data_IF_153505701852
#
_entry.id   IF_153505701852
#
_cell.length_a   1.000
_cell.length_b   1.000
_cell.length_c   1.000
_cell.angle_alpha   90.00
_cell.angle_beta   90.00
_cell.angle_gamma   90.00
#
_symmetry.space_group_name_H-M   'P 1'
#
loop_
_entity.id
_entity.type
_entity.pdbx_description
1 polymer ?
2 non-polymer ?
3 water ?
#
# COMPACT_ATOMS: atom_id res chain seq x y z
N UNK A 27 13.74 3.71 18.12
CA UNK A 27 13.85 4.99 17.45
C UNK A 27 13.11 4.97 16.10
N UNK A 28 12.80 3.76 15.63
CA UNK A 28 12.00 3.64 14.41
C UNK A 28 10.65 4.32 14.57
N UNK A 29 9.96 4.06 15.69
CA UNK A 29 8.68 4.71 15.94
C UNK A 29 8.86 6.22 16.08
N UNK A 30 9.96 6.64 16.71
CA UNK A 30 10.18 8.08 16.89
C UNK A 30 10.37 8.78 15.55
N UNK A 31 11.17 8.17 14.66
CA UNK A 31 11.35 8.75 13.33
C UNK A 31 10.04 8.78 12.58
N UNK A 32 9.29 7.67 12.63
CA UNK A 32 8.01 7.61 11.92
C UNK A 32 7.06 8.71 12.40
N UNK A 33 6.95 8.90 13.71
CA UNK A 33 6.00 9.87 14.23
C UNK A 33 6.48 11.31 13.98
N UNK A 34 7.79 11.53 13.99
CA UNK A 34 8.30 12.87 13.73
C UNK A 34 8.19 13.22 12.25
N UNK A 35 8.75 12.37 11.38
CA UNK A 35 8.78 12.67 9.96
C UNK A 35 7.51 12.28 9.24
N UNK A 36 6.74 11.34 9.77
CA UNK A 36 5.62 10.77 9.06
C UNK A 36 5.98 9.62 8.14
N UNK A 37 7.25 9.22 8.13
CA UNK A 37 7.71 8.09 7.33
C UNK A 37 8.99 7.57 7.98
N UNK A 38 9.44 6.42 7.52
CA UNK A 38 10.70 5.85 7.98
C UNK A 38 11.17 4.87 6.90
N UNK A 39 12.40 5.07 6.41
CA UNK A 39 12.95 4.24 5.35
C UNK A 39 14.45 4.47 5.29
N UNK A 40 15.22 3.50 4.78
CA UNK A 40 14.74 2.15 4.42
C UNK A 40 14.55 1.29 5.66
N UNK A 41 13.62 0.34 5.64
CA UNK A 41 13.60 -0.74 6.61
C UNK A 41 13.76 -2.04 5.83
N UNK A 42 14.60 -2.94 6.32
CA UNK A 42 14.91 -4.16 5.59
C UNK A 42 13.71 -5.10 5.62
N UNK A 43 13.46 -5.76 4.49
CA UNK A 43 12.36 -6.72 4.38
C UNK A 43 12.82 -7.91 3.55
N UNK A 44 12.86 -7.75 2.23
CA UNK A 44 13.26 -8.80 1.32
C UNK A 44 14.71 -8.61 0.90
N UNK A 45 15.40 -9.72 0.65
CA UNK A 45 16.71 -9.67 0.03
C UNK A 45 16.57 -9.28 -1.44
N UNK A 46 17.69 -8.94 -2.07
CA UNK A 46 17.66 -8.66 -3.50
C UNK A 46 17.12 -9.86 -4.27
N UNK A 47 17.51 -11.08 -3.87
CA UNK A 47 17.07 -12.27 -4.56
C UNK A 47 15.58 -12.52 -4.34
N UNK A 48 15.09 -12.30 -3.12
CA UNK A 48 13.66 -12.42 -2.85
C UNK A 48 12.88 -11.37 -3.62
N UNK A 49 13.42 -10.15 -3.71
CA UNK A 49 12.75 -9.10 -4.46
C UNK A 49 12.63 -9.47 -5.93
N UNK A 50 13.71 -9.99 -6.51
CA UNK A 50 13.67 -10.38 -7.93
C UNK A 50 12.72 -11.56 -8.14
N UNK A 51 12.73 -12.53 -7.23
CA UNK A 51 11.81 -13.66 -7.36
C UNK A 51 10.38 -13.21 -7.21
N UNK A 52 10.10 -12.37 -6.21
CA UNK A 52 8.75 -11.82 -6.06
C UNK A 52 8.33 -11.04 -7.30
N UNK A 53 9.25 -10.26 -7.88
CA UNK A 53 8.91 -9.51 -9.09
C UNK A 53 8.55 -10.46 -10.23
N UNK A 54 9.30 -11.56 -10.37
CA UNK A 54 8.98 -12.54 -11.41
C UNK A 54 7.59 -13.14 -11.18
N UNK A 55 7.28 -13.49 -9.93
CA UNK A 55 5.96 -14.05 -9.63
C UNK A 55 4.87 -13.01 -9.83
N UNK A 56 5.15 -11.75 -9.57
CA UNK A 56 4.20 -10.72 -9.78
C UNK A 56 3.88 -10.56 -11.25
N UNK A 57 4.90 -10.60 -12.07
CA UNK A 57 4.76 -10.49 -13.51
C UNK A 57 4.00 -11.69 -14.09
N UNK A 58 4.25 -12.86 -13.57
CA UNK A 58 3.55 -14.04 -13.95
C UNK A 58 2.06 -13.88 -13.59
N UNK A 59 1.78 -13.36 -12.42
CA UNK A 59 0.43 -13.13 -11.97
C UNK A 59 -0.31 -12.12 -12.86
N UNK A 60 0.36 -11.05 -13.23
CA UNK A 60 -0.24 -10.04 -14.05
C UNK A 60 -0.63 -10.59 -15.41
N UNK A 61 0.24 -11.39 -16.00
CA UNK A 61 -0.05 -12.01 -17.28
C UNK A 61 -1.24 -12.96 -17.17
N UNK A 62 -1.29 -13.75 -16.13
CA UNK A 62 -2.35 -14.67 -15.94
C UNK A 62 -3.71 -14.04 -15.77
N UNK A 63 -3.83 -13.02 -14.95
CA UNK A 63 -5.13 -12.36 -14.77
C UNK A 63 -5.51 -11.59 -16.02
N UNK A 64 -4.53 -11.01 -16.72
CA UNK A 64 -4.84 -10.34 -17.98
C UNK A 64 -5.42 -11.32 -18.99
N UNK A 65 -4.92 -12.55 -19.01
CA UNK A 65 -5.45 -13.56 -19.93
C UNK A 65 -6.83 -14.04 -19.52
N UNK A 66 -7.09 -14.13 -18.20
CA UNK A 66 -8.41 -14.52 -17.75
C UNK A 66 -9.43 -13.42 -18.02
N UNK A 67 -9.00 -12.17 -17.89
CA UNK A 67 -9.92 -11.06 -18.09
C UNK A 67 -10.94 -10.98 -16.97
N UNK A 68 -11.99 -10.21 -17.22
CA UNK A 68 -13.08 -10.12 -16.26
C UNK A 68 -12.69 -9.31 -15.05
N UNK A 69 -13.15 -9.78 -13.89
CA UNK A 69 -13.02 -9.02 -12.65
C UNK A 69 -11.59 -9.07 -12.11
N UNK A 70 -10.91 -10.22 -12.25
CA UNK A 70 -9.53 -10.31 -11.80
C UNK A 70 -8.64 -9.33 -12.57
N UNK A 71 -8.81 -9.28 -13.90
CA UNK A 71 -8.02 -8.36 -14.70
C UNK A 71 -8.31 -6.91 -14.31
N UNK A 72 -9.59 -6.60 -14.06
CA UNK A 72 -9.96 -5.23 -13.72
C UNK A 72 -9.36 -4.82 -12.38
N UNK A 73 -9.29 -5.75 -11.43
CA UNK A 73 -8.77 -5.48 -10.10
C UNK A 73 -7.44 -6.18 -9.87
N UNK A 74 -6.61 -6.24 -10.91
CA UNK A 74 -5.33 -6.92 -10.82
C UNK A 74 -4.39 -6.21 -9.86
N UNK A 75 -4.46 -4.88 -9.78
CA UNK A 75 -3.48 -4.09 -9.05
C UNK A 75 -3.98 -3.58 -7.71
N UNK A 76 -5.24 -3.86 -7.36
CA UNK A 76 -5.82 -3.36 -6.12
C UNK A 76 -7.22 -3.97 -5.96
N UNK A 77 -7.78 -4.03 -4.74
CA UNK A 77 -7.16 -3.69 -3.46
C UNK A 77 -6.89 -4.90 -2.58
N UNK A 78 -6.99 -6.10 -3.14
CA UNK A 78 -6.91 -7.32 -2.36
C UNK A 78 -6.07 -8.37 -3.08
N UNK A 79 -4.91 -7.96 -3.60
CA UNK A 79 -4.04 -8.91 -4.29
C UNK A 79 -3.69 -10.08 -3.37
N UNK A 80 -3.44 -9.78 -2.10
CA UNK A 80 -3.00 -10.79 -1.14
C UNK A 80 -4.03 -11.88 -0.89
N UNK A 81 -5.28 -11.70 -1.32
CA UNK A 81 -6.30 -12.71 -1.10
C UNK A 81 -6.34 -13.76 -2.21
N UNK A 82 -5.67 -13.53 -3.33
CA UNK A 82 -5.69 -14.48 -4.45
C UNK A 82 -4.31 -14.89 -4.91
N UNK A 83 -3.26 -14.13 -4.65
CA UNK A 83 -1.93 -14.39 -5.20
C UNK A 83 -0.97 -14.79 -4.09
N UNK A 84 -0.31 -15.94 -4.29
CA UNK A 84 0.57 -16.47 -3.25
C UNK A 84 1.75 -15.52 -2.99
N UNK A 85 2.27 -14.88 -4.05
CA UNK A 85 3.41 -14.00 -3.86
C UNK A 85 3.04 -12.80 -2.99
N UNK A 86 1.83 -12.26 -3.18
CA UNK A 86 1.38 -11.15 -2.35
C UNK A 86 1.07 -11.62 -0.94
N UNK A 87 0.41 -12.78 -0.81
CA UNK A 87 0.16 -13.35 0.51
C UNK A 87 1.46 -13.51 1.29
N UNK A 88 2.52 -13.95 0.61
CA UNK A 88 3.78 -14.20 1.30
C UNK A 88 4.39 -12.91 1.83
N UNK A 89 4.34 -11.84 1.05
CA UNK A 89 5.01 -10.60 1.45
C UNK A 89 4.30 -9.97 2.64
N UNK A 90 2.96 -9.89 2.60
CA UNK A 90 2.25 -9.21 3.68
C UNK A 90 2.38 -9.97 5.00
N UNK A 91 2.78 -11.24 4.95
CA UNK A 91 3.02 -12.02 6.16
C UNK A 91 4.51 -12.12 6.51
N UNK A 92 5.38 -11.44 5.78
CA UNK A 92 6.80 -11.55 6.01
C UNK A 92 7.15 -11.07 7.42
N UNK A 93 7.88 -11.86 8.21
CA UNK A 93 8.13 -11.46 9.61
C UNK A 93 8.87 -10.15 9.75
N UNK A 94 9.80 -9.83 8.84
CA UNK A 94 10.51 -8.57 8.95
C UNK A 94 9.56 -7.38 8.84
N UNK A 95 8.60 -7.48 7.91
CA UNK A 95 7.63 -6.39 7.76
C UNK A 95 6.70 -6.33 8.96
N UNK A 96 6.19 -7.48 9.40
CA UNK A 96 5.29 -7.50 10.54
C UNK A 96 5.99 -6.99 11.80
N UNK A 97 7.26 -7.38 11.99
CA UNK A 97 7.99 -6.88 13.16
C UNK A 97 8.19 -5.38 13.09
N UNK A 98 8.53 -4.86 11.91
CA UNK A 98 8.70 -3.42 11.75
C UNK A 98 7.39 -2.67 12.01
N UNK A 99 6.29 -3.19 11.46
CA UNK A 99 5.01 -2.52 11.65
C UNK A 99 4.57 -2.60 13.10
N UNK A 100 4.79 -3.74 13.75
CA UNK A 100 4.41 -3.89 15.14
C UNK A 100 5.14 -2.87 16.02
N UNK A 101 6.40 -2.60 15.71
CA UNK A 101 7.14 -1.61 16.47
C UNK A 101 6.56 -0.21 16.31
N UNK A 102 5.76 0.03 15.28
CA UNK A 102 5.12 1.31 15.07
C UNK A 102 3.69 1.35 15.59
N UNK A 103 2.93 0.26 15.42
CA UNK A 103 1.50 0.27 15.67
C UNK A 103 1.06 -0.62 16.81
N UNK A 104 1.93 -1.47 17.34
CA UNK A 104 1.55 -2.38 18.39
C UNK A 104 1.42 -3.80 17.89
N UNK A 105 1.05 -4.73 18.79
CA UNK A 105 1.04 -6.15 18.43
C UNK A 105 -0.21 -6.66 17.73
N UNK A 106 -1.25 -5.85 17.57
CA UNK A 106 -2.48 -6.26 16.91
C UNK A 106 -2.53 -5.60 15.54
N UNK A 107 -2.44 -6.42 14.49
CA UNK A 107 -2.31 -5.90 13.13
C UNK A 107 -3.22 -6.63 12.17
N UNK A 108 -3.73 -5.89 11.19
CA UNK A 108 -4.50 -6.44 10.09
C UNK A 108 -4.02 -5.80 8.79
N UNK A 109 -4.12 -6.56 7.71
CA UNK A 109 -3.88 -6.04 6.36
C UNK A 109 -5.20 -5.54 5.81
N UNK A 110 -5.27 -4.24 5.52
CA UNK A 110 -6.50 -3.62 5.03
C UNK A 110 -6.57 -3.56 3.52
N UNK A 111 -5.44 -3.42 2.84
CA UNK A 111 -5.43 -3.43 1.38
C UNK A 111 -4.02 -3.67 0.88
N UNK A 112 -3.92 -4.05 -0.39
CA UNK A 112 -2.65 -4.12 -1.09
C UNK A 112 -2.81 -3.43 -2.45
N UNK A 113 -1.72 -2.83 -2.92
CA UNK A 113 -1.71 -2.09 -4.18
C UNK A 113 -0.42 -2.39 -4.92
N UNK A 114 -0.53 -2.58 -6.23
CA UNK A 114 0.62 -2.59 -7.12
C UNK A 114 0.73 -1.21 -7.76
N UNK A 115 1.84 -0.52 -7.52
CA UNK A 115 2.12 0.78 -8.13
C UNK A 115 3.28 0.57 -9.09
N UNK A 116 2.96 0.48 -10.38
CA UNK A 116 3.93 0.21 -11.42
C UNK A 116 4.03 1.43 -12.33
N UNK A 117 5.26 1.93 -12.50
CA UNK A 117 5.53 3.02 -13.42
C UNK A 117 6.40 2.48 -14.54
N UNK A 118 5.83 2.17 -15.71
CA UNK A 118 6.61 1.48 -16.75
C UNK A 118 7.67 2.39 -17.35
N UNK A 119 8.54 1.76 -18.14
CA UNK A 119 9.62 2.48 -18.79
C UNK A 119 9.09 3.66 -19.58
N UNK A 120 9.79 4.78 -19.48
CA UNK A 120 9.50 5.97 -20.27
C UNK A 120 8.03 6.37 -20.18
N UNK A 121 7.47 6.28 -18.98
CA UNK A 121 6.12 6.75 -18.72
C UNK A 121 6.20 8.20 -18.26
N UNK A 122 5.58 9.11 -19.02
CA UNK A 122 5.76 10.52 -18.82
C UNK A 122 4.80 11.20 -17.87
N UNK A 123 4.00 10.45 -17.12
CA UNK A 123 2.98 11.04 -16.26
C UNK A 123 3.54 11.34 -14.88
N UNK A 124 2.93 12.34 -14.23
CA UNK A 124 3.30 12.74 -12.88
C UNK A 124 2.06 12.72 -12.01
N UNK A 125 2.29 12.63 -10.70
CA UNK A 125 1.21 12.70 -9.71
C UNK A 125 1.45 13.90 -8.81
N UNK A 126 0.43 14.72 -8.65
CA UNK A 126 0.52 15.88 -7.76
C UNK A 126 0.61 15.43 -6.31
N UNK A 127 1.08 16.34 -5.46
CA UNK A 127 1.16 16.06 -4.04
C UNK A 127 -0.23 15.73 -3.49
N UNK A 128 -0.30 14.68 -2.68
CA UNK A 128 -1.58 14.20 -2.17
C UNK A 128 -1.31 13.21 -1.04
N UNK A 129 -2.37 12.88 -0.32
CA UNK A 129 -2.32 11.95 0.81
C UNK A 129 -3.15 10.71 0.49
N UNK A 130 -2.67 9.55 0.94
CA UNK A 130 -3.38 8.31 0.69
C UNK A 130 -4.74 8.28 1.38
N UNK A 131 -4.87 8.96 2.52
CA UNK A 131 -6.03 8.77 3.38
C UNK A 131 -7.31 9.34 2.77
N UNK A 132 -7.22 10.17 1.74
CA UNK A 132 -8.35 11.01 1.34
C UNK A 132 -9.60 10.17 1.09
N UNK A 133 -9.48 9.08 0.34
CA UNK A 133 -10.64 8.32 -0.09
C UNK A 133 -10.73 6.95 0.56
N UNK A 134 -9.95 6.69 1.61
CA UNK A 134 -10.01 5.38 2.25
C UNK A 134 -11.16 5.24 3.24
N UNK A 135 -11.73 6.36 3.69
CA UNK A 135 -12.83 6.30 4.63
C UNK A 135 -12.48 5.60 5.93
N UNK A 136 -11.34 5.96 6.51
CA UNK A 136 -10.87 5.36 7.74
C UNK A 136 -10.81 6.39 8.85
N UNK A 137 -11.11 5.96 10.07
CA UNK A 137 -11.08 6.80 11.26
C UNK A 137 -10.15 6.14 12.26
N UNK A 138 -9.03 6.80 12.57
CA UNK A 138 -8.03 6.26 13.46
C UNK A 138 -6.71 5.93 12.79
N UNK A 139 -6.57 6.19 11.48
CA UNK A 139 -5.28 6.07 10.83
C UNK A 139 -4.25 7.03 11.43
N UNK A 140 -4.72 8.09 12.10
CA UNK A 140 -3.80 9.09 12.63
C UNK A 140 -2.77 8.46 13.56
N UNK A 141 -3.18 7.49 14.37
CA UNK A 141 -2.28 6.82 15.29
C UNK A 141 -2.10 5.34 15.01
N UNK A 142 -2.96 4.72 14.20
CA UNK A 142 -3.06 3.26 14.18
C UNK A 142 -3.04 2.69 12.78
N UNK A 143 -2.35 3.35 11.84
CA UNK A 143 -2.22 2.82 10.50
C UNK A 143 -0.90 3.25 9.90
N UNK A 144 -0.45 2.48 8.91
CA UNK A 144 0.77 2.76 8.18
C UNK A 144 0.73 2.00 6.87
N UNK A 145 1.27 2.60 5.80
CA UNK A 145 1.39 1.95 4.51
C UNK A 145 2.84 1.53 4.32
N UNK A 146 3.05 0.25 4.06
CA UNK A 146 4.38 -0.29 3.76
C UNK A 146 4.53 -0.34 2.25
N UNK A 147 5.52 0.38 1.73
CA UNK A 147 5.76 0.55 0.29
C UNK A 147 7.00 -0.26 -0.05
N UNK A 148 6.77 -1.47 -0.56
CA UNK A 148 7.85 -2.42 -0.80
C UNK A 148 8.38 -2.24 -2.21
N UNK A 149 9.71 -2.10 -2.33
CA UNK A 149 10.36 -1.95 -3.62
C UNK A 149 10.64 -3.33 -4.21
N UNK A 150 9.94 -3.67 -5.28
CA UNK A 150 10.23 -4.91 -6.00
C UNK A 150 11.36 -4.71 -7.00
N UNK A 151 11.48 -3.50 -7.56
CA UNK A 151 12.68 -3.03 -8.25
C UNK A 151 13.36 -1.99 -7.37
N UNK A 152 14.60 -1.65 -7.73
CA UNK A 152 15.23 -0.47 -7.15
C UNK A 152 14.34 0.75 -7.40
N UNK A 153 14.41 1.72 -6.50
CA UNK A 153 13.83 3.04 -6.72
C UNK A 153 14.96 4.06 -6.75
N UNK A 154 15.03 4.83 -7.83
CA UNK A 154 16.11 5.76 -8.08
C UNK A 154 15.55 7.15 -8.30
N UNK A 155 16.45 8.13 -8.43
CA UNK A 155 16.00 9.50 -8.66
C UNK A 155 15.35 9.68 -10.02
N UNK A 156 15.50 8.70 -10.93
CA UNK A 156 15.07 8.87 -12.31
C UNK A 156 14.01 7.88 -12.77
N UNK A 157 13.73 6.80 -12.02
CA UNK A 157 12.78 5.80 -12.48
C UNK A 157 11.39 6.02 -11.89
N UNK A 158 11.05 7.26 -11.52
CA UNK A 158 9.70 7.61 -11.17
C UNK A 158 9.35 7.35 -9.71
N UNK A 159 10.29 7.60 -8.81
CA UNK A 159 10.05 7.25 -7.43
C UNK A 159 9.17 8.30 -6.73
N UNK A 160 8.73 7.94 -5.53
CA UNK A 160 7.89 8.79 -4.70
C UNK A 160 8.75 9.76 -3.90
N UNK A 161 8.20 10.95 -3.68
CA UNK A 161 8.80 11.96 -2.81
C UNK A 161 7.91 12.17 -1.59
N UNK A 162 8.53 12.35 -0.43
CA UNK A 162 7.79 12.63 0.80
C UNK A 162 7.95 14.09 1.20
N UNK A 163 6.93 14.62 1.88
CA UNK A 163 6.97 15.93 2.51
C UNK A 163 7.06 15.70 4.01
N UNK A 164 8.27 15.83 4.56
CA UNK A 164 8.50 15.57 5.97
C UNK A 164 7.56 16.38 6.85
N UNK A 165 6.96 15.70 7.82
CA UNK A 165 6.07 16.35 8.77
C UNK A 165 4.71 16.72 8.24
N UNK A 166 4.40 16.43 6.98
CA UNK A 166 3.14 16.83 6.38
C UNK A 166 1.94 16.06 6.92
N UNK A 167 2.15 15.14 7.86
CA UNK A 167 1.11 14.24 8.32
C UNK A 167 0.46 14.67 9.64
N UNK A 168 0.99 15.71 10.29
CA UNK A 168 0.67 15.94 11.69
C UNK A 168 -0.75 16.45 11.90
N UNK A 169 -1.43 16.93 10.86
CA UNK A 169 -2.81 17.38 10.97
C UNK A 169 -3.79 16.45 10.26
N UNK A 170 -3.40 15.19 10.05
CA UNK A 170 -4.29 14.25 9.38
C UNK A 170 -4.53 14.66 7.93
N UNK A 171 -5.59 14.06 7.37
CA UNK A 171 -5.96 14.36 5.99
C UNK A 171 -6.32 15.83 5.86
N UNK A 172 -5.96 16.42 4.75
CA UNK A 172 -6.22 17.82 4.46
C UNK A 172 -7.04 17.95 3.22
N UNK A 173 -7.63 19.14 2.97
CA UNK A 173 -8.46 19.23 1.78
C UNK A 173 -7.68 19.05 0.50
N UNK A 174 -8.32 18.44 -0.49
CA UNK A 174 -7.69 18.18 -1.74
C UNK A 174 -8.58 18.73 -2.84
N UNK A 186 -2.40 13.03 -13.12
CA UNK A 186 -2.15 14.17 -12.24
C UNK A 186 -2.77 13.93 -10.87
N UNK A 187 -4.07 13.71 -10.85
CA UNK A 187 -4.82 13.43 -9.63
C UNK A 187 -5.17 14.70 -8.91
N UNK A 188 -6.06 14.66 -7.92
CA UNK A 188 -6.33 15.91 -7.21
C UNK A 188 -5.17 16.18 -6.24
N UNK A 189 -4.99 17.41 -5.84
CA UNK A 189 -3.86 17.77 -5.07
C UNK A 189 -4.15 18.36 -3.71
N UNK A 190 -3.29 18.12 -2.75
CA UNK A 190 -3.48 18.62 -1.43
C UNK A 190 -3.46 20.16 -1.51
N UNK A 191 -4.38 20.83 -0.83
CA UNK A 191 -4.47 22.27 -0.88
C UNK A 191 -3.58 22.91 0.13
N UNK A 192 -2.30 22.72 -0.11
CA UNK A 192 -1.22 23.22 0.73
C UNK A 192 0.04 23.33 -0.09
N UNK A 193 0.86 24.32 0.25
CA UNK A 193 2.13 24.54 -0.43
C UNK A 193 3.18 23.59 0.14
N UNK A 194 3.69 22.71 -0.72
CA UNK A 194 4.74 21.77 -0.35
C UNK A 194 6.07 22.34 -0.82
N UNK A 195 7.08 22.28 0.05
CA UNK A 195 8.42 22.76 -0.28
C UNK A 195 9.15 21.68 -1.06
N UNK A 196 9.21 21.83 -2.38
CA UNK A 196 9.80 20.80 -3.22
C UNK A 196 11.27 20.60 -2.90
N UNK A 197 11.99 21.66 -2.52
CA UNK A 197 13.41 21.52 -2.21
C UNK A 197 13.62 20.69 -0.95
N UNK A 198 12.69 20.75 0.00
CA UNK A 198 12.78 19.96 1.22
C UNK A 198 12.21 18.56 1.07
N UNK A 199 11.55 18.25 -0.04
CA UNK A 199 10.99 16.93 -0.26
C UNK A 199 12.10 15.88 -0.23
N UNK A 200 11.73 14.65 0.13
CA UNK A 200 12.67 13.55 0.31
C UNK A 200 12.34 12.47 -0.69
N UNK A 201 13.29 12.20 -1.60
CA UNK A 201 13.15 11.10 -2.54
C UNK A 201 13.22 9.77 -1.79
N UNK A 202 12.29 8.87 -2.09
CA UNK A 202 12.26 7.55 -1.45
C UNK A 202 13.13 6.62 -2.29
N UNK A 203 14.39 6.47 -1.89
CA UNK A 203 15.38 5.71 -2.64
C UNK A 203 15.67 4.41 -1.91
N UNK A 204 15.40 3.28 -2.57
CA UNK A 204 15.45 1.99 -1.93
C UNK A 204 16.17 0.97 -2.81
N UNK A 205 16.96 0.11 -2.18
CA UNK A 205 17.39 -1.11 -2.83
C UNK A 205 16.19 -2.02 -3.02
N UNK A 206 16.18 -2.76 -4.13
CA UNK A 206 15.15 -3.78 -4.33
C UNK A 206 15.08 -4.70 -3.13
N UNK A 207 13.88 -4.89 -2.58
CA UNK A 207 13.66 -5.67 -1.39
C UNK A 207 13.42 -4.84 -0.15
N UNK A 208 14.00 -3.64 -0.09
CA UNK A 208 13.71 -2.73 1.01
C UNK A 208 12.33 -2.13 0.84
N UNK A 209 11.84 -1.49 1.89
CA UNK A 209 10.54 -0.85 1.84
C UNK A 209 10.58 0.46 2.62
N UNK A 210 9.59 1.29 2.36
CA UNK A 210 9.35 2.53 3.10
C UNK A 210 8.00 2.40 3.79
N UNK A 211 7.91 2.97 4.99
CA UNK A 211 6.68 2.99 5.77
C UNK A 211 6.32 4.45 5.98
N UNK A 212 5.11 4.84 5.56
CA UNK A 212 4.68 6.21 5.72
C UNK A 212 3.25 6.28 6.25
N UNK A 213 2.98 7.40 6.93
CA UNK A 213 1.66 7.71 7.45
C UNK A 213 0.69 7.93 6.31
N UNK A 214 -0.57 7.51 6.51
CA UNK A 214 -1.56 7.69 5.46
C UNK A 214 -1.90 9.14 5.20
N UNK A 215 -1.50 10.05 6.09
CA UNK A 215 -1.63 11.48 5.88
C UNK A 215 -0.34 12.12 5.37
N UNK A 216 0.68 11.31 5.07
CA UNK A 216 1.90 11.82 4.48
C UNK A 216 1.61 12.31 3.07
N UNK A 217 1.92 13.57 2.81
CA UNK A 217 1.83 14.12 1.46
C UNK A 217 2.99 13.60 0.64
N UNK A 218 2.71 13.09 -0.56
CA UNK A 218 3.76 12.59 -1.43
C UNK A 218 3.38 12.81 -2.88
N UNK A 219 4.38 12.76 -3.74
CA UNK A 219 4.21 12.89 -5.18
C UNK A 219 5.18 11.94 -5.86
N UNK A 220 4.94 11.69 -7.14
CA UNK A 220 5.78 10.80 -7.93
C UNK A 220 5.96 11.39 -9.32
N UNK A 221 7.19 11.32 -9.81
CA UNK A 221 7.51 11.82 -11.13
C UNK A 221 7.46 10.74 -12.18
N UNK A 222 7.76 11.10 -13.42
CA UNK A 222 7.76 10.09 -14.49
C UNK A 222 8.97 9.19 -14.40
N UNK A 223 8.82 7.97 -14.93
CA UNK A 223 9.93 7.04 -15.07
C UNK A 223 10.70 7.39 -16.33
N UNK A 224 11.90 7.93 -16.18
CA UNK A 224 12.71 8.38 -17.30
C UNK A 224 13.65 7.29 -17.82
N UNK A 225 13.57 6.08 -17.29
CA UNK A 225 14.49 5.01 -17.64
C UNK A 225 13.80 3.97 -18.50
N UNK A 226 14.61 3.03 -19.01
CA UNK A 226 14.12 1.97 -19.89
C UNK A 226 13.56 0.78 -19.12
N UNK A 227 13.47 0.85 -17.80
CA UNK A 227 13.06 -0.28 -16.99
C UNK A 227 11.91 0.14 -16.07
N UNK A 228 10.88 -0.71 -16.00
CA UNK A 228 9.74 -0.39 -15.18
C UNK A 228 10.07 -0.39 -13.70
N UNK A 229 9.32 0.43 -12.96
CA UNK A 229 9.48 0.56 -11.51
C UNK A 229 8.28 -0.11 -10.84
N UNK A 230 8.54 -1.12 -10.02
CA UNK A 230 7.50 -1.94 -9.42
C UNK A 230 7.53 -1.78 -7.91
N UNK A 231 6.41 -1.35 -7.33
CA UNK A 231 6.28 -1.22 -5.89
C UNK A 231 4.97 -1.86 -5.43
N UNK A 232 5.03 -2.53 -4.29
CA UNK A 232 3.91 -3.27 -3.71
C UNK A 232 3.61 -2.64 -2.36
N UNK A 233 2.43 -2.02 -2.25
CA UNK A 233 2.06 -1.24 -1.08
C UNK A 233 1.06 -2.02 -0.24
N UNK A 234 1.25 -1.98 1.08
CA UNK A 234 0.46 -2.74 2.03
C UNK A 234 -0.03 -1.79 3.11
N UNK A 235 -1.35 -1.73 3.29
CA UNK A 235 -1.95 -0.92 4.35
C UNK A 235 -2.14 -1.79 5.58
N UNK A 236 -1.43 -1.47 6.66
CA UNK A 236 -1.58 -2.14 7.94
C UNK A 236 -2.37 -1.24 8.88
N UNK A 237 -3.28 -1.86 9.64
CA UNK A 237 -4.09 -1.16 10.62
C UNK A 237 -4.13 -2.00 11.89
N UNK A 238 -4.52 -1.37 12.98
CA UNK A 238 -4.88 -2.05 14.21
C UNK A 238 -6.39 -2.09 14.37
N UNK A 239 -6.89 -2.88 15.32
CA UNK A 239 -8.35 -2.91 15.55
C UNK A 239 -8.92 -1.59 16.07
N UNK A 240 -8.08 -0.60 16.37
CA UNK A 240 -8.57 0.72 16.76
C UNK A 240 -8.93 1.58 15.56
N UNK A 241 -8.57 1.15 14.34
CA UNK A 241 -9.05 1.81 13.14
C UNK A 241 -10.46 1.31 12.85
N UNK A 242 -11.34 2.22 12.45
CA UNK A 242 -12.71 1.86 12.12
C UNK A 242 -13.14 2.53 10.82
N UNK A 243 -13.96 1.85 10.02
CA UNK A 243 -14.48 2.50 8.80
C UNK A 243 -15.42 3.64 9.15
N UNK A 244 -15.27 4.75 8.42
CA UNK A 244 -16.16 5.89 8.62
C UNK A 244 -17.61 5.49 8.38
N UNK A 245 -17.85 4.62 7.41
CA UNK A 245 -19.20 4.15 7.11
C UNK A 245 -19.08 2.89 6.26
N UNK A 246 -20.06 2.00 6.44
CA UNK A 246 -20.18 0.83 5.59
C UNK A 246 -19.44 -0.38 6.14
N UNK A 247 -19.87 -1.54 5.69
CA UNK A 247 -19.23 -2.81 6.02
C UNK A 247 -17.85 -2.89 5.39
N UNK A 248 -16.88 -3.36 6.16
CA UNK A 248 -15.49 -3.45 5.72
C UNK A 248 -14.90 -4.77 6.20
N UNK A 249 -13.80 -5.17 5.55
CA UNK A 249 -13.12 -6.41 5.90
C UNK A 249 -11.61 -6.20 5.80
N UNK A 250 -10.88 -7.10 6.45
CA UNK A 250 -9.42 -7.03 6.53
C UNK A 250 -8.91 -8.40 6.95
N UNK A 251 -7.60 -8.59 6.81
CA UNK A 251 -6.95 -9.87 7.09
C UNK A 251 -6.14 -9.76 8.37
N UNK A 252 -6.50 -10.58 9.36
CA UNK A 252 -5.75 -10.62 10.61
C UNK A 252 -4.39 -11.25 10.40
N UNK A 253 -3.34 -10.55 10.80
CA UNK A 253 -1.98 -11.06 10.66
C UNK A 253 -1.22 -11.11 11.97
N UNK A 254 -1.57 -10.29 12.97
CA UNK A 254 -0.99 -10.38 14.31
C UNK A 254 -2.09 -10.13 15.33
N UNK A 255 -2.11 -10.94 16.38
CA UNK A 255 -3.14 -10.83 17.40
C UNK A 255 -4.36 -11.67 17.07
N UNK A 256 -5.42 -11.44 17.85
CA UNK A 256 -6.67 -12.15 17.70
C UNK A 256 -7.86 -11.24 17.50
N UNK A 257 -7.66 -9.92 17.46
CA UNK A 257 -8.74 -8.94 17.45
C UNK A 257 -8.86 -8.36 16.04
N UNK A 258 -10.06 -8.46 15.47
CA UNK A 258 -10.34 -7.88 14.16
C UNK A 258 -11.16 -6.60 14.26
N UNK A 259 -11.53 -6.18 15.46
CA UNK A 259 -12.26 -4.94 15.62
C UNK A 259 -13.57 -4.97 14.86
N UNK A 260 -13.81 -3.93 14.06
CA UNK A 260 -15.05 -3.79 13.30
C UNK A 260 -14.99 -4.48 11.93
N UNK A 261 -13.89 -5.15 11.60
CA UNK A 261 -13.67 -5.68 10.27
C UNK A 261 -14.05 -7.15 10.19
N UNK A 262 -14.84 -7.50 9.19
CA UNK A 262 -15.10 -8.90 8.92
C UNK A 262 -13.79 -9.59 8.55
N UNK A 263 -13.52 -10.79 9.07
CA UNK A 263 -12.22 -11.42 8.82
C UNK A 263 -12.12 -12.02 7.43
N UNK A 264 -10.94 -11.88 6.83
CA UNK A 264 -10.62 -12.49 5.55
C UNK A 264 -9.77 -13.74 5.79
N UNK A 265 -9.44 -14.44 4.70
CA UNK A 265 -8.66 -15.66 4.79
C UNK A 265 -7.49 -15.61 3.81
N UNK A 266 -6.41 -16.31 4.18
CA UNK A 266 -5.28 -16.43 3.27
C UNK A 266 -5.61 -17.41 2.16
N UNK A 267 -5.13 -17.17 0.93
CA UNK A 267 -5.37 -18.12 -0.16
C UNK A 267 -4.57 -19.40 0.05
N UNK A 268 -5.24 -20.55 -0.14
CA UNK A 268 -4.54 -21.82 -0.05
C UNK A 268 -3.60 -22.03 -1.22
N UNK A 269 -3.95 -21.52 -2.40
CA UNK A 269 -3.11 -21.60 -3.58
C UNK A 269 -3.54 -20.51 -4.55
N UNK A 270 -2.68 -20.23 -5.52
CA UNK A 270 -2.95 -19.18 -6.50
C UNK A 270 -4.28 -19.43 -7.19
N UNK A 271 -5.16 -18.43 -7.12
CA UNK A 271 -6.46 -18.45 -7.78
C UNK A 271 -7.32 -19.63 -7.37
N UNK A 272 -7.09 -20.19 -6.18
CA UNK A 272 -7.97 -21.23 -5.65
C UNK A 272 -9.40 -20.72 -5.62
N UNK A 273 -10.34 -21.58 -6.02
CA UNK A 273 -11.72 -21.12 -6.23
C UNK A 273 -12.30 -20.50 -4.96
N UNK A 274 -12.00 -21.09 -3.80
CA UNK A 274 -12.45 -20.50 -2.54
C UNK A 274 -11.87 -19.10 -2.36
N UNK A 275 -10.61 -18.91 -2.78
CA UNK A 275 -9.99 -17.60 -2.68
C UNK A 275 -10.62 -16.61 -3.66
N UNK A 276 -10.94 -17.07 -4.86
CA UNK A 276 -11.59 -16.21 -5.84
C UNK A 276 -12.94 -15.73 -5.33
N UNK A 277 -13.72 -16.64 -4.73
CA UNK A 277 -15.04 -16.25 -4.23
C UNK A 277 -14.92 -15.23 -3.10
N UNK A 278 -14.00 -15.46 -2.16
CA UNK A 278 -13.77 -14.49 -1.10
C UNK A 278 -13.22 -13.19 -1.66
N UNK A 279 -12.41 -13.27 -2.72
CA UNK A 279 -11.88 -12.08 -3.36
C UNK A 279 -13.00 -11.23 -3.94
N UNK A 280 -13.88 -11.82 -4.75
CA UNK A 280 -15.02 -11.10 -5.29
C UNK A 280 -15.81 -10.42 -4.18
N UNK A 281 -16.06 -11.15 -3.09
CA UNK A 281 -16.84 -10.60 -1.99
C UNK A 281 -16.10 -9.44 -1.32
N UNK A 282 -14.80 -9.62 -1.07
CA UNK A 282 -14.05 -8.59 -0.36
C UNK A 282 -13.86 -7.34 -1.21
N UNK A 283 -13.59 -7.52 -2.50
CA UNK A 283 -13.39 -6.35 -3.36
C UNK A 283 -14.71 -5.61 -3.57
N UNK A 284 -15.79 -6.35 -3.80
CA UNK A 284 -17.10 -5.71 -3.91
C UNK A 284 -17.40 -4.89 -2.67
N UNK A 285 -17.15 -5.46 -1.49
CA UNK A 285 -17.37 -4.74 -0.24
C UNK A 285 -16.53 -3.46 -0.19
N UNK A 286 -15.25 -3.57 -0.56
CA UNK A 286 -14.37 -2.41 -0.46
C UNK A 286 -14.78 -1.33 -1.47
N UNK A 287 -15.04 -1.71 -2.71
CA UNK A 287 -15.36 -0.71 -3.73
C UNK A 287 -16.69 -0.01 -3.43
N UNK A 288 -17.62 -0.70 -2.77
CA UNK A 288 -18.81 -0.01 -2.28
C UNK A 288 -18.42 1.11 -1.33
N UNK A 289 -17.49 0.83 -0.41
CA UNK A 289 -16.99 1.85 0.50
C UNK A 289 -16.33 2.99 -0.27
N UNK A 290 -15.39 2.65 -1.16
CA UNK A 290 -14.68 3.68 -1.92
C UNK A 290 -15.68 4.54 -2.71
N UNK A 291 -16.59 3.88 -3.43
CA UNK A 291 -17.62 4.61 -4.18
C UNK A 291 -18.33 5.60 -3.27
N UNK A 292 -18.55 5.22 -2.00
CA UNK A 292 -19.32 6.03 -1.08
C UNK A 292 -18.52 7.26 -0.62
N UNK A 293 -17.27 7.05 -0.23
CA UNK A 293 -16.45 8.18 0.20
C UNK A 293 -16.21 9.15 -0.94
N UNK A 294 -15.97 8.63 -2.15
CA UNK A 294 -15.76 9.49 -3.30
C UNK A 294 -16.99 10.36 -3.55
N UNK A 295 -18.17 9.86 -3.19
CA UNK A 295 -19.39 10.63 -3.41
C UNK A 295 -19.52 11.78 -2.41
N UNK A 296 -18.95 11.63 -1.23
CA UNK A 296 -19.01 12.65 -0.19
C UNK A 296 -17.83 13.61 -0.27
N UNK A 297 -17.14 13.65 -1.41
CA UNK A 297 -16.04 14.57 -1.67
C UNK A 297 -15.90 15.72 -0.69
X LIG B 1 0.63 8.25 -5.08
X LIG B 1 -0.56 6.52 -5.67
X LIG B 1 0.54 7.13 -5.66
X LIG B 1 1.76 6.53 -6.33
X LIG B 1 1.39 5.41 -7.08
X LIG B 1 2.75 6.12 -5.24
X LIG B 1 2.14 5.20 -4.37
X LIG B 1 3.96 5.49 -5.91
X LIG B 1 4.74 6.21 -6.61
X LIG B 1 4.19 4.26 -5.77
#
# INVERSE_FOLDING_TARGET
>A
MGSSHHHHHHSSGLVPRGSHMTTTAPDLAERFRTDGFVFPVNALTHAEAEQALAECQTYLRAVSAVGGALARYAAFPKIHLVASWADRIVHHPAILDAVASLLGPDLLVWSTNLFIRPAYSGSSLAWHQDAVYLGLDGYQQHAARVWVALTDTTIANGTMRYARGSHLHGALPHRFGGSGLEDIMRGEEIAVDIDEAAAVDVLLDAGQCSVHHLAMAHASGPNQTDTGRFNFAIDYITPRVSPTAGEDSALLVRGTDTGAFLPERRPESDFDQAALNDFYSAVTRRQKRINQTVQNRNAGKGPDTPRDPS
>B hetero
1 TLA O1 O11 C1 C2 O2 C3 O3 C4 O4 O41
#
